data_IF_206049526729
#
_entry.id   IF_206049526729
#
_cell.length_a   1.000
_cell.length_b   1.000
_cell.length_c   1.000
_cell.angle_alpha   90.00
_cell.angle_beta   90.00
_cell.angle_gamma   90.00
#
_symmetry.space_group_name_H-M   'P 1'
#
loop_
_entity.id
_entity.type
_entity.pdbx_description
1 polymer ?
#
# COMPACT_ATOMS: atom_id res chain seq x y z
N UNK A 1 6.25 75.13 -9.92
CA UNK A 1 5.33 74.28 -9.53
C UNK A 1 6.15 72.93 -9.70
N UNK A 2 6.53 72.12 -8.85
CA UNK A 2 6.69 70.57 -8.76
C UNK A 2 5.84 69.71 -7.07
N UNK A 3 4.93 69.13 -7.71
CA UNK A 3 4.15 68.29 -6.84
C UNK A 3 5.16 66.76 -6.22
N UNK A 4 5.47 66.80 -5.55
CA UNK A 4 6.24 65.30 -5.35
C UNK A 4 4.77 64.21 -4.71
N UNK A 5 4.88 63.37 -5.47
CA UNK A 5 3.93 62.35 -5.51
C UNK A 5 4.53 61.70 -4.12
N UNK A 6 3.62 61.14 -3.34
CA UNK A 6 4.04 60.18 -1.85
C UNK A 6 3.82 58.87 -2.42
N UNK A 7 4.74 58.12 -2.51
CA UNK A 7 4.19 56.61 -3.06
C UNK A 7 3.98 56.13 -1.48
N UNK A 8 3.10 55.89 -1.38
CA UNK A 8 2.74 54.77 0.06
C UNK A 8 2.75 53.39 -0.47
N UNK A 9 3.76 52.87 -0.21
CA UNK A 9 4.08 51.21 -0.56
C UNK A 9 2.96 50.76 0.59
N UNK A 10 2.15 50.16 -0.21
CA UNK A 10 0.56 49.49 0.23
C UNK A 10 1.82 47.93 0.45
N UNK A 11 2.34 47.61 1.41
CA UNK A 11 2.89 45.96 1.90
C UNK A 11 1.66 45.02 1.62
N UNK A 12 1.07 44.56 0.84
CA UNK A 12 0.34 43.06 1.04
C UNK A 12 1.18 42.13 1.52
N UNK A 13 0.99 41.50 2.79
CA UNK A 13 1.34 40.32 3.39
C UNK A 13 0.45 39.27 3.09
N UNK A 14 0.85 38.91 1.80
CA UNK A 14 0.53 37.35 1.72
C UNK A 14 1.08 36.47 2.15
N UNK A 15 0.13 36.39 2.90
CA UNK A 15 -0.18 35.09 4.25
C UNK A 15 -0.17 34.04 3.11
N UNK A 16 0.76 33.01 3.23
CA UNK A 16 0.67 31.61 2.40
C UNK A 16 -0.54 31.21 3.51
N UNK A 17 -1.45 31.11 2.48
CA UNK A 17 -2.70 30.48 2.97
C UNK A 17 -2.44 28.81 2.34
N UNK A 18 -1.95 28.21 3.74
CA UNK A 18 -1.81 26.77 3.82
C UNK A 18 -3.25 26.01 3.16
N UNK A 19 -3.10 26.12 1.54
CA UNK A 19 -4.34 24.96 1.09
C UNK A 19 -3.91 23.87 1.93
N UNK A 20 -4.22 23.17 2.43
CA UNK A 20 -4.39 21.58 3.03
C UNK A 20 -5.09 20.89 2.15
N UNK A 21 -4.63 19.55 2.03
CA UNK A 21 -5.09 19.05 1.02
C UNK A 21 -6.74 18.64 1.04
N UNK A 22 -7.41 18.40 0.49
CA UNK A 22 -9.15 17.92 1.15
C UNK A 22 -9.02 17.60 1.84
N UNK A 23 -8.48 16.21 1.90
CA UNK A 23 -8.46 14.81 2.61
C UNK A 23 -8.10 15.04 3.71
N UNK A 24 -7.12 16.16 4.28
CA UNK A 24 -6.34 17.00 5.42
C UNK A 24 -7.43 17.53 6.42
N UNK A 25 -8.47 18.04 5.36
CA UNK A 25 -8.87 19.10 6.56
C UNK A 25 -9.99 18.25 6.63
N UNK A 26 -10.49 17.23 6.22
CA UNK A 26 -11.96 16.55 7.01
C UNK A 26 -11.06 15.64 8.66
N UNK A 27 -10.08 15.72 8.92
CA UNK A 27 -9.93 14.93 10.33
C UNK A 27 -9.33 16.06 11.10
N UNK A 28 -9.80 17.17 10.98
CA UNK A 28 -8.91 18.15 12.04
C UNK A 28 -7.48 18.34 11.92
N UNK A 29 -6.79 18.86 10.37
CA UNK A 29 -5.72 18.77 10.00
C UNK A 29 -5.17 18.05 9.88
N UNK A 30 -5.57 16.39 10.32
CA UNK A 30 -4.22 15.12 10.18
C UNK A 30 -3.83 14.85 8.88
N UNK A 31 -2.55 14.86 8.55
CA UNK A 31 -1.61 14.77 8.01
C UNK A 31 -0.78 13.31 7.89
N UNK A 32 -0.79 12.43 7.16
CA UNK A 32 0.44 11.53 6.98
C UNK A 32 1.83 12.22 7.16
N UNK A 33 2.10 11.13 8.18
CA UNK A 33 3.49 11.13 9.00
C UNK A 33 3.43 12.11 10.64
N UNK A 34 2.15 12.52 10.22
CA UNK A 34 1.53 12.98 12.03
C UNK A 34 2.03 11.82 13.21
N UNK A 35 2.46 12.23 14.23
CA UNK A 35 3.05 11.02 15.31
C UNK A 35 1.40 10.44 15.79
N UNK A 36 1.67 9.71 16.33
CA UNK A 36 0.25 9.00 17.27
C UNK A 36 -0.02 9.97 18.48
N UNK A 37 0.82 10.56 18.66
CA UNK A 37 0.22 11.70 20.06
C UNK A 37 -0.26 12.75 19.41
N UNK A 38 0.19 13.21 17.73
CA UNK A 38 -0.34 14.36 17.70
C UNK A 38 -1.70 14.11 16.87
N UNK A 39 -1.62 12.61 16.38
CA UNK A 39 -3.37 12.23 15.62
C UNK A 39 -3.88 12.38 16.96
N UNK A 40 -3.92 11.70 18.02
CA UNK A 40 -4.94 11.57 19.16
C UNK A 40 -5.21 12.63 19.71
N UNK A 41 -4.43 13.96 20.24
CA UNK A 41 -4.63 15.15 20.10
C UNK A 41 -6.12 15.26 19.45
N UNK A 42 -5.40 15.64 18.21
CA UNK A 42 -6.47 15.84 16.61
C UNK A 42 -7.43 15.43 16.74
N UNK A 43 -7.65 14.63 17.24
CA UNK A 43 -9.35 13.49 17.16
C UNK A 43 -10.14 13.49 18.04
N UNK A 44 -8.75 13.60 19.44
CA UNK A 44 -9.68 13.76 20.81
C UNK A 44 -11.19 14.65 20.99
N UNK A 45 -10.89 16.25 20.26
CA UNK A 45 -12.25 16.82 20.40
C UNK A 45 -13.45 16.54 19.20
N UNK A 46 -12.84 15.26 18.61
CA UNK A 46 -14.15 15.13 17.70
C UNK A 46 -14.74 14.03 17.65
N UNK A 47 -13.97 12.90 18.14
CA UNK A 47 -14.45 12.09 17.63
C UNK A 47 -14.93 11.19 19.12
N UNK A 48 -16.05 10.22 19.76
CA UNK A 48 -16.89 9.86 21.12
C UNK A 48 -15.71 8.61 21.13
N UNK A 49 -14.81 7.78 20.70
CA UNK A 49 -13.61 7.17 21.25
C UNK A 49 -12.77 7.70 20.56
N UNK A 50 -11.25 7.59 21.40
CA UNK A 50 -9.79 7.42 20.44
C UNK A 50 -9.08 6.03 21.45
N UNK A 51 -9.22 4.95 21.32
CA UNK A 51 -8.38 3.59 21.53
C UNK A 51 -7.13 3.43 20.81
N UNK A 52 -5.88 3.70 21.92
CA UNK A 52 -4.98 3.08 20.75
C UNK A 52 -4.67 1.44 20.91
N UNK A 53 -4.05 0.62 19.79
CA UNK A 53 -3.84 -0.42 20.00
C UNK A 53 -2.09 -0.62 19.74
N UNK A 54 -1.26 -0.92 20.09
CA UNK A 54 -0.21 -1.21 20.13
C UNK A 54 0.45 -2.56 19.91
N UNK A 55 0.65 -3.28 19.01
CA UNK A 55 0.68 -4.88 18.66
C UNK A 55 2.18 -4.96 19.26
N UNK A 56 2.30 -6.21 19.61
CA UNK A 56 3.94 -6.84 20.09
C UNK A 56 4.87 -6.73 18.95
N UNK A 57 4.14 -7.33 18.16
CA UNK A 57 4.71 -7.32 16.97
C UNK A 57 4.61 -6.97 15.61
N UNK A 58 5.93 -6.35 15.12
CA UNK A 58 5.53 -5.46 13.94
C UNK A 58 5.12 -6.49 12.36
N UNK A 59 3.75 -5.91 12.26
CA UNK A 59 3.23 -6.54 10.46
C UNK A 59 3.09 -6.05 9.76
N UNK A 60 2.77 -4.94 10.14
CA UNK A 60 2.51 -3.59 8.78
C UNK A 60 3.85 -3.51 7.84
N UNK A 61 3.82 -3.75 6.77
CA UNK A 61 4.93 -3.84 5.91
C UNK A 61 5.67 -2.39 5.92
N UNK A 62 4.94 -1.22 5.87
CA UNK A 62 5.64 -0.02 6.11
C UNK A 62 6.43 -0.23 7.35
N UNK A 63 6.04 -0.54 8.58
CA UNK A 63 6.68 -0.63 9.48
C UNK A 63 7.58 -1.62 9.70
N UNK A 64 8.75 -0.54 10.28
CA UNK A 64 10.31 -1.10 10.71
C UNK A 64 10.67 -1.75 11.91
N UNK A 65 10.13 -0.69 13.04
CA UNK A 65 10.49 -1.34 14.03
C UNK A 65 9.03 -1.70 15.30
N UNK A 66 7.95 -0.54 15.35
CA UNK A 66 6.88 0.07 15.40
C UNK A 66 5.63 -0.10 14.88
N UNK A 67 4.58 -1.05 15.08
CA UNK A 67 3.24 -0.80 14.59
C UNK A 67 2.46 0.28 15.48
N UNK A 68 1.44 0.99 15.24
CA UNK A 68 0.21 1.16 16.06
C UNK A 68 -0.81 1.38 15.61
N UNK A 69 -2.13 1.61 15.81
CA UNK A 69 -3.24 1.60 15.25
C UNK A 69 -3.94 2.58 16.74
N UNK A 70 -4.85 3.84 16.34
CA UNK A 70 -5.92 4.57 16.72
C UNK A 70 -7.19 4.19 16.12
N UNK A 71 -8.33 3.97 16.78
CA UNK A 71 -9.35 3.45 16.65
C UNK A 71 -10.29 4.89 16.74
N UNK A 72 -11.03 5.37 16.04
CA UNK A 72 -12.16 6.25 16.71
C UNK A 72 -13.48 5.77 16.17
N UNK A 73 -14.33 6.27 16.84
CA UNK A 73 -15.82 6.05 16.26
C UNK A 73 -16.68 7.79 16.82
N UNK A 74 -17.83 7.63 15.72
CA UNK A 74 -18.51 8.79 15.81
C UNK A 74 -17.58 10.19 15.46
N UNK A 75 -16.48 10.20 14.34
CA UNK A 75 -15.84 11.18 13.91
C UNK A 75 -17.06 12.04 13.76
N UNK A 76 -16.68 13.69 14.10
CA UNK A 76 -17.93 14.87 13.74
C UNK A 76 -16.84 15.57 12.50
N UNK A 77 -17.26 15.14 11.39
CA UNK A 77 -16.83 16.21 10.18
C UNK A 77 -17.61 17.73 10.26
N UNK A 78 -17.69 18.48 9.84
CA UNK A 78 -18.49 20.15 9.35
C UNK A 78 -20.26 19.66 10.06
N UNK A 79 -20.42 18.43 9.20
CA UNK A 79 -21.87 18.40 8.85
C UNK A 79 -22.25 17.02 8.70
N UNK A 80 -21.39 15.92 8.87
CA UNK A 80 -21.77 14.51 8.95
C UNK A 80 -20.86 13.55 9.75
N UNK A 81 -20.94 12.79 9.89
CA UNK A 81 -20.80 11.95 11.16
C UNK A 81 -20.07 10.50 10.62
N UNK A 82 -18.17 10.30 10.70
CA UNK A 82 -18.05 9.52 9.97
C UNK A 82 -17.93 8.24 11.46
N UNK A 83 -18.80 7.06 10.95
CA UNK A 83 -18.95 6.40 12.19
C UNK A 83 -18.19 5.72 12.42
N UNK A 84 -16.65 5.20 11.67
CA UNK A 84 -15.55 4.96 12.63
C UNK A 84 -13.83 4.95 11.75
N UNK A 85 -13.33 5.16 12.21
CA UNK A 85 -11.96 5.27 11.06
C UNK A 85 -10.99 4.49 12.41
N UNK A 86 -9.74 3.89 11.23
CA UNK A 86 -8.87 3.53 11.54
C UNK A 86 -7.25 4.35 11.25
N UNK A 87 -6.75 4.67 11.97
CA UNK A 87 -5.25 5.50 11.96
C UNK A 87 -4.05 4.64 11.77
N UNK A 88 -3.42 3.89 10.92
CA UNK A 88 -2.31 2.97 10.82
C UNK A 88 -1.34 3.67 10.88
N UNK A 89 0.26 3.34 11.78
CA UNK A 89 1.27 3.72 12.03
C UNK A 89 2.24 3.48 12.19
N UNK A 90 3.22 3.56 11.18
CA UNK A 90 4.56 3.19 10.62
C UNK A 90 5.54 3.52 11.75
N UNK A 91 6.53 2.91 12.56
CA UNK A 91 7.41 3.84 13.30
C UNK A 91 6.93 5.30 13.82
N UNK A 92 5.68 5.26 14.47
CA UNK A 92 5.25 6.53 15.07
C UNK A 92 4.97 7.85 13.86
N UNK A 93 4.65 7.10 13.25
CA UNK A 93 4.36 7.65 11.98
C UNK A 93 2.49 7.68 10.92
N UNK A 94 2.01 8.64 11.13
CA UNK A 94 0.58 8.15 10.06
C UNK A 94 1.22 7.75 8.89
N UNK A 95 1.25 6.73 8.21
CA UNK A 95 0.98 6.18 7.42
C UNK A 95 -0.36 5.61 6.29
N UNK A 96 -1.36 5.01 6.88
CA UNK A 96 -2.58 4.24 6.02
C UNK A 96 -3.93 4.99 7.25
N UNK A 97 -5.19 5.32 7.02
CA UNK A 97 -6.00 5.58 6.99
C UNK A 97 -7.15 4.99 6.51
N UNK A 98 -7.78 4.10 7.41
CA UNK A 98 -9.30 3.36 6.83
C UNK A 98 -10.66 3.90 7.62
N UNK A 99 -11.82 4.42 6.59
CA UNK A 99 -12.72 5.58 7.34
C UNK A 99 -14.22 4.70 6.65
N UNK A 100 -15.09 4.13 7.72
CA UNK A 100 -16.48 3.49 7.05
C UNK A 100 -17.96 4.44 7.67
N UNK A 101 -18.48 4.18 6.96
CA UNK A 101 -19.82 5.11 7.11
C UNK A 101 -20.10 6.60 7.12
N UNK A 102 -20.95 6.73 6.10
CA UNK A 102 -20.77 8.31 5.58
C UNK A 102 -19.54 9.20 4.77
N UNK A 103 -18.85 8.41 4.48
CA UNK A 103 -17.16 8.78 4.12
C UNK A 103 -18.03 9.00 2.60
N UNK A 104 -18.40 8.48 1.81
CA UNK A 104 -18.81 8.92 0.71
C UNK A 104 -19.42 10.57 0.14
N UNK A 105 -20.26 10.67 1.07
CA UNK A 105 -21.24 11.95 1.67
C UNK A 105 -19.93 13.07 2.17
N UNK A 106 -18.95 12.63 2.50
CA UNK A 106 -18.11 12.98 3.17
C UNK A 106 -16.82 13.80 2.02
N UNK A 107 -16.48 12.32 2.01
CA UNK A 107 -15.56 12.71 0.82
C UNK A 107 -15.93 13.16 -0.63
N UNK A 108 -17.00 12.83 -1.19
CA UNK A 108 -17.45 13.69 -2.26
C UNK A 108 -18.37 14.93 -2.54
N UNK A 109 -19.20 15.23 -1.68
CA UNK A 109 -20.00 16.57 -1.45
C UNK A 109 -19.57 17.71 -1.76
N UNK A 110 -18.01 18.15 -1.99
CA UNK A 110 -17.53 19.13 -1.97
C UNK A 110 -16.22 19.14 -3.25
N UNK A 111 -15.97 17.70 -3.26
CA UNK A 111 -14.70 17.68 -4.48
C UNK A 111 -15.19 18.23 -5.92
N UNK A 112 -14.28 18.85 -6.80
CA UNK A 112 -14.32 19.71 -8.25
C UNK A 112 -13.45 18.65 -8.80
N UNK A 113 -12.58 17.80 -8.51
CA UNK A 113 -11.69 16.85 -9.10
C UNK A 113 -12.24 15.58 -9.39
N UNK A 114 -11.80 15.13 -10.77
CA UNK A 114 -12.54 13.75 -10.98
C UNK A 114 -12.18 12.71 -10.78
N UNK A 115 -12.93 11.67 -10.24
CA UNK A 115 -11.86 10.18 -9.43
C UNK A 115 -11.88 9.48 -10.91
N UNK A 116 -10.50 7.94 -11.17
CA UNK A 116 -10.09 7.43 -11.81
C UNK A 116 -11.20 6.22 -11.51
N UNK A 117 -11.86 5.77 -12.41
CA UNK A 117 -12.53 4.14 -12.20
C UNK A 117 -11.09 3.54 -11.83
N UNK A 118 -10.80 2.28 -11.12
CA UNK A 118 -10.22 1.81 -10.90
C UNK A 118 -10.58 0.29 -10.21
N UNK A 119 -11.05 -0.84 -10.74
CA UNK A 119 -11.62 -2.15 -10.49
C UNK A 119 -13.11 -1.68 -9.74
N UNK A 120 -13.48 -1.63 -8.78
CA UNK A 120 -14.83 -1.31 -7.93
C UNK A 120 -15.04 -0.06 -7.17
N UNK A 121 -13.85 0.54 -7.59
CA UNK A 121 -12.71 1.61 -6.76
C UNK A 121 -12.89 3.00 -7.42
N UNK A 122 -13.43 4.39 -6.81
CA UNK A 122 -13.08 5.68 -7.26
C UNK A 122 -11.39 5.99 -6.67
N UNK A 123 -10.90 6.25 -7.57
CA UNK A 123 -9.35 6.66 -6.65
C UNK A 123 -8.93 8.19 -7.71
N UNK A 124 -8.66 8.85 -6.28
CA UNK A 124 -8.41 10.45 -7.03
C UNK A 124 -6.88 10.18 -6.07
N UNK A 125 -6.46 10.21 -7.42
CA UNK A 125 -4.95 9.57 -7.21
C UNK A 125 -3.95 10.90 -6.56
N UNK A 126 -4.29 12.45 -6.84
CA UNK A 126 -3.39 13.10 -6.32
C UNK A 126 -3.00 13.03 -4.75
N UNK A 127 -4.83 12.78 -3.99
CA UNK A 127 -4.99 12.95 -2.84
C UNK A 127 -4.83 11.40 -2.13
N UNK A 128 -4.14 10.54 -3.17
CA UNK A 128 -4.39 9.45 -2.85
C UNK A 128 -5.58 8.46 -2.04
N UNK A 129 -6.45 9.03 -2.66
CA UNK A 129 -8.11 8.36 -1.65
C UNK A 129 -8.64 7.47 -2.84
N UNK A 130 -9.05 6.27 -2.21
CA UNK A 130 -9.60 5.49 -2.57
C UNK A 130 -10.98 5.27 -1.86
N UNK A 131 -11.94 5.20 -2.67
CA UNK A 131 -13.55 5.23 -2.44
C UNK A 131 -13.97 3.81 -3.10
N UNK A 132 -14.80 3.23 -2.22
CA UNK A 132 -15.52 2.36 -2.01
C UNK A 132 -16.86 2.22 -2.06
N UNK A 133 -17.90 2.39 -2.89
CA UNK A 133 -19.21 3.14 -3.05
C UNK A 133 -19.96 1.78 -2.21
N UNK A 134 -19.96 0.43 -2.98
CA UNK A 134 -20.75 -0.28 -2.44
C UNK A 134 -20.81 -0.65 -0.87
N UNK A 135 -19.27 -0.38 -0.08
CA UNK A 135 -19.36 -0.71 1.37
C UNK A 135 -18.99 0.24 2.07
N UNK A 136 -19.34 1.81 1.18
CA UNK A 136 -19.01 3.14 2.12
C UNK A 136 -17.84 2.99 2.69
N UNK A 137 -16.55 2.85 2.15
CA UNK A 137 -15.33 2.87 2.72
C UNK A 137 -14.17 3.82 2.14
N UNK A 138 -13.66 4.51 2.83
CA UNK A 138 -12.51 5.54 2.11
C UNK A 138 -11.04 4.44 2.86
N UNK A 139 -9.95 4.91 1.49
CA UNK A 139 -8.98 4.53 2.17
C UNK A 139 -7.88 5.51 1.57
N UNK A 140 -7.09 6.26 3.16
CA UNK A 140 -5.95 7.09 2.12
C UNK A 140 -4.85 6.77 2.44
N UNK A 141 -3.80 6.81 1.27
CA UNK A 141 -2.78 5.67 1.55
C UNK A 141 -1.31 6.99 1.49
N UNK A 142 -0.01 6.73 1.96
CA UNK A 142 0.74 7.89 1.51
C UNK A 142 1.60 6.33 0.35
N UNK A 143 2.38 7.06 -0.40
CA UNK A 143 3.26 6.73 -1.57
C UNK A 143 3.16 4.97 -1.39
N UNK A 144 4.34 4.85 -0.55
CA UNK A 144 3.98 3.19 -0.34
C UNK A 144 3.24 2.42 -0.25
N UNK A 145 2.22 2.64 0.72
CA UNK A 145 1.12 2.26 0.86
C UNK A 145 -0.05 1.93 -1.00
N UNK A 146 -0.15 2.92 -1.88
CA UNK A 146 -0.56 3.04 -3.07
C UNK A 146 0.55 1.75 -3.51
N UNK A 147 1.87 1.79 -3.27
CA UNK A 147 2.58 0.74 -4.03
C UNK A 147 1.87 -0.66 -3.88
N UNK A 148 2.03 -0.79 -2.17
CA UNK A 148 1.44 -2.32 -1.40
C UNK A 148 -0.13 -2.23 -1.93
N UNK A 149 -1.10 -1.46 -2.56
CA UNK A 149 -2.27 -1.59 -2.93
C UNK A 149 -3.14 -1.66 -1.70
N UNK A 150 -2.82 -0.93 -0.41
CA UNK A 150 -3.38 -1.20 0.76
C UNK A 150 -4.77 -0.52 0.75
N UNK A 151 -5.48 0.09 -0.21
CA UNK A 151 -7.14 0.01 -0.27
C UNK A 151 -7.56 -1.38 -0.42
N UNK A 152 -7.11 -1.88 -1.05
CA UNK A 152 -7.36 -3.86 -0.91
C UNK A 152 -7.72 -4.47 0.63
N UNK A 153 -6.40 -3.86 1.39
CA UNK A 153 -6.63 -4.90 2.94
C UNK A 153 -7.65 -3.75 3.37
N UNK A 154 -8.22 -4.54 4.39
CA UNK A 154 -9.26 -3.83 5.53
C UNK A 154 -8.46 -4.61 6.84
N UNK A 155 -8.86 -3.55 8.31
CA UNK A 155 -8.01 -3.29 8.71
C UNK A 155 -8.19 -3.78 9.87
N UNK A 156 -7.71 -5.48 10.14
CA UNK A 156 -8.89 -6.36 10.98
C UNK A 156 -8.54 -5.76 12.34
N UNK A 157 -8.54 -4.66 13.37
CA UNK A 157 -8.36 -4.29 14.21
C UNK A 157 -9.88 -3.07 14.33
N UNK A 158 -10.38 -3.62 13.26
CA UNK A 158 -12.21 -2.86 13.61
C UNK A 158 -12.92 -4.42 13.59
N UNK A 159 -12.39 -5.76 13.91
CA UNK A 159 -13.28 -6.29 14.65
C UNK A 159 -12.36 -6.78 15.52
N UNK A 160 -13.21 -6.46 17.33
CA UNK A 160 -12.41 -6.57 18.07
C UNK A 160 -12.31 -7.81 18.64
N UNK A 161 -13.13 -8.74 18.35
CA UNK A 161 -12.25 -10.05 18.52
C UNK A 161 -11.25 -10.98 17.78
N UNK A 162 -10.68 -9.89 16.54
CA UNK A 162 -9.80 -10.50 16.10
C UNK A 162 -8.33 -10.72 17.18
N UNK A 163 -8.08 -11.82 16.16
CA UNK A 163 -6.69 -12.69 17.31
C UNK A 163 -5.75 -12.43 15.92
N UNK A 164 -4.74 -11.89 16.56
CA UNK A 164 -2.96 -11.93 15.35
C UNK A 164 -2.83 -13.38 14.97
N UNK A 165 -3.04 -13.65 13.67
CA UNK A 165 -2.32 -15.03 13.23
C UNK A 165 -0.81 -14.63 12.72
N UNK A 166 0.00 -15.25 13.54
CA UNK A 166 1.32 -15.25 13.21
C UNK A 166 1.97 -16.46 12.35
N UNK A 167 2.08 -16.30 11.06
CA UNK A 167 2.52 -16.82 10.09
C UNK A 167 3.14 -15.98 9.28
N UNK A 168 4.37 -15.59 10.21
CA UNK A 168 5.50 -14.88 9.67
C UNK A 168 6.30 -16.30 8.88
N UNK A 169 5.97 -16.80 7.13
CA UNK A 169 6.68 -17.40 6.61
C UNK A 169 7.39 -16.60 5.36
N UNK A 170 8.49 -16.45 4.97
CA UNK A 170 9.03 -15.95 3.68
C UNK A 170 9.14 -16.97 2.79
N UNK A 171 8.75 -17.98 3.22
CA UNK A 171 8.76 -19.50 2.04
C UNK A 171 7.50 -18.91 1.00
N UNK A 172 7.97 -19.35 -0.41
CA UNK A 172 7.54 -18.74 -1.57
C UNK A 172 5.87 -19.26 -1.48
N UNK A 173 4.82 -18.96 -1.75
CA UNK A 173 3.33 -20.14 -1.28
C UNK A 173 3.43 -21.48 -2.33
N UNK A 174 3.24 -22.09 -1.77
CA UNK A 174 3.38 -23.50 -2.79
C UNK A 174 2.42 -23.68 -4.19
N UNK A 175 1.16 -22.81 -4.02
CA UNK A 175 0.83 -22.97 -5.25
C UNK A 175 1.07 -21.77 -6.16
N UNK A 176 2.32 -21.37 -6.29
CA UNK A 176 2.96 -20.16 -7.07
C UNK A 176 3.52 -21.61 -7.99
N UNK A 177 3.17 -21.83 -9.51
CA UNK A 177 4.16 -23.20 -9.64
C UNK A 177 4.44 -22.23 -10.77
N UNK A 178 5.83 -21.96 -11.17
CA UNK A 178 6.77 -21.21 -12.05
C UNK A 178 6.58 -22.09 -13.55
N UNK A 179 6.56 -21.77 -14.70
CA UNK A 179 6.34 -22.61 -16.45
C UNK A 179 4.77 -23.12 -16.11
N UNK A 180 3.84 -23.50 -15.23
CA UNK A 180 2.54 -23.72 -15.03
C UNK A 180 1.79 -22.79 -16.43
N UNK A 181 1.06 -23.61 -16.93
CA UNK A 181 -0.24 -22.56 -18.04
C UNK A 181 -1.39 -21.78 -17.24
N UNK A 182 -1.79 -20.86 -17.62
CA UNK A 182 -2.79 -19.71 -17.65
C UNK A 182 -3.74 -20.46 -17.14
N UNK A 183 -4.44 -21.36 -17.55
CA UNK A 183 -5.61 -22.23 -17.82
C UNK A 183 -5.26 -23.33 -16.00
N UNK A 184 -3.91 -24.01 -15.96
CA UNK A 184 -3.74 -25.05 -14.66
C UNK A 184 -3.88 -23.97 -13.63
N UNK A 185 -3.06 -22.88 -13.59
CA UNK A 185 -2.98 -22.36 -12.23
C UNK A 185 -3.86 -20.93 -12.23
N UNK A 186 -4.88 -20.37 -13.00
CA UNK A 186 -5.79 -19.60 -12.61
C UNK A 186 -6.58 -20.01 -11.62
N UNK A 187 -7.26 -21.05 -11.61
CA UNK A 187 -8.28 -21.56 -10.25
C UNK A 187 -7.65 -21.41 -8.87
N UNK A 188 -6.51 -21.82 -8.84
CA UNK A 188 -5.60 -21.74 -7.23
C UNK A 188 -5.65 -20.74 -7.32
N UNK A 189 -4.92 -19.80 -8.27
CA UNK A 189 -5.01 -18.19 -7.97
C UNK A 189 -5.97 -17.52 -7.42
N UNK A 190 -6.95 -17.90 -8.39
CA UNK A 190 -8.27 -17.81 -7.63
C UNK A 190 -8.57 -18.06 -5.95
N UNK A 191 -8.41 -19.24 -5.67
CA UNK A 191 -8.63 -20.00 -4.45
C UNK A 191 -8.06 -19.52 -3.37
N UNK A 192 -6.83 -19.05 -3.85
CA UNK A 192 -5.85 -18.35 -2.90
C UNK A 192 -5.73 -16.47 -2.87
N UNK A 193 -6.90 -16.31 -3.57
CA UNK A 193 -6.67 -14.93 -3.41
C UNK A 193 -8.32 -14.38 -2.68
N UNK A 194 -8.02 -12.84 -2.01
CA UNK A 194 -9.66 -12.23 -1.71
C UNK A 194 -10.81 -11.98 -3.32
N UNK A 195 -9.40 -11.57 -4.34
CA UNK A 195 -10.28 -11.88 -5.36
C UNK A 195 -9.50 -11.34 -6.72
N UNK A 196 -9.42 -11.20 -7.95
CA UNK A 196 -8.00 -11.66 -8.95
C UNK A 196 -8.47 -10.15 -9.86
N UNK A 197 -7.45 -9.49 -10.69
CA UNK A 197 -7.92 -8.63 -12.04
C UNK A 197 -7.04 -9.11 -12.78
N UNK A 198 -7.60 -9.74 -14.20
CA UNK A 198 -6.63 -9.89 -15.17
C UNK A 198 -6.30 -9.15 -16.28
N UNK A 199 -5.09 -8.29 -16.77
CA UNK A 199 -4.80 -7.67 -17.84
C UNK A 199 -3.71 -7.91 -18.68
N UNK A 200 -4.88 -7.39 -20.01
CA UNK A 200 -3.53 -7.68 -20.89
C UNK A 200 -2.67 -6.65 -20.82
N UNK A 201 -1.26 -6.97 -21.15
CA UNK A 201 0.25 -6.18 -21.22
C UNK A 201 0.35 -5.37 -22.58
N UNK A 202 1.16 -4.38 -22.05
CA UNK A 202 1.29 -3.54 -23.58
C UNK A 202 2.16 -3.98 -24.15
N UNK A 203 2.94 -5.26 -23.99
CA UNK A 203 3.55 -6.20 -24.86
C UNK A 203 5.38 -5.65 -24.80
N UNK A 204 5.43 -4.58 -23.70
CA UNK A 204 7.02 -4.35 -23.69
C UNK A 204 7.50 -5.11 -22.93
N UNK A 205 7.20 -6.19 -22.33
CA UNK A 205 8.24 -7.61 -21.87
C UNK A 205 7.75 -8.06 -23.06
N UNK A 206 8.50 -8.98 -23.73
CA UNK A 206 8.33 -10.17 -24.76
C UNK A 206 8.11 -11.41 -23.65
N UNK A 207 8.40 -11.75 -22.13
CA UNK A 207 8.34 -12.36 -21.24
C UNK A 207 6.73 -12.55 -20.63
N UNK A 208 6.16 -11.54 -21.22
CA UNK A 208 4.93 -10.94 -20.46
C UNK A 208 3.78 -10.90 -21.07
N UNK A 209 2.15 -11.35 -21.58
CA UNK A 209 1.97 -10.39 -22.44
C UNK A 209 0.62 -10.58 -21.62
N UNK A 210 0.53 -11.26 -20.69
CA UNK A 210 -0.66 -11.14 -19.49
C UNK A 210 -0.35 -11.23 -18.30
N UNK A 211 -1.33 -10.38 -17.29
CA UNK A 211 -0.79 -10.26 -15.82
C UNK A 211 -1.76 -10.75 -14.76
N UNK A 212 -2.14 -11.82 -14.04
CA UNK A 212 -3.54 -12.04 -12.99
C UNK A 212 -2.65 -10.93 -11.86
N UNK A 213 -3.57 -10.00 -11.40
CA UNK A 213 -3.43 -9.68 -10.21
C UNK A 213 -4.20 -10.32 -9.18
N UNK A 214 -3.45 -10.86 -8.45
CA UNK A 214 -4.14 -11.97 -7.20
C UNK A 214 -4.03 -11.10 -5.87
N UNK A 215 -5.46 -10.21 -4.84
CA UNK A 215 -5.17 -9.43 -4.09
C UNK A 215 -5.67 -10.56 -2.89
N UNK A 216 -5.04 -9.93 -1.69
CA UNK A 216 -5.68 -11.08 -0.44
C UNK A 216 -4.57 -11.89 0.10
N UNK A 217 -3.36 -12.45 -1.06
CA UNK A 217 -2.29 -13.35 -0.61
C UNK A 217 -1.79 -13.25 0.53
N UNK A 218 -2.06 -14.43 1.52
CA UNK A 218 -0.99 -14.28 2.67
C UNK A 218 0.62 -14.58 2.71
N UNK A 219 1.62 -13.47 2.60
CA UNK A 219 2.89 -14.22 2.63
C UNK A 219 3.54 -12.83 3.26
N UNK A 220 3.94 -13.65 4.46
CA UNK A 220 5.05 -13.17 5.45
C UNK A 220 3.97 -12.61 6.60
N UNK A 221 3.23 -13.26 6.77
CA UNK A 221 2.16 -12.50 7.82
C UNK A 221 1.33 -11.42 7.58
N UNK A 222 1.17 -10.93 5.98
CA UNK A 222 0.48 -10.06 5.59
C UNK A 222 -0.24 -10.15 4.68
N UNK A 223 -1.37 -10.11 4.37
CA UNK A 223 -1.97 -10.06 3.01
C UNK A 223 -1.47 -9.17 1.58
N UNK A 224 -1.25 -9.76 0.67
CA UNK A 224 -0.38 -9.37 -0.35
C UNK A 224 -0.87 -9.26 -1.93
N UNK A 225 -0.69 -7.73 -2.69
CA UNK A 225 -0.67 -8.15 -3.53
C UNK A 225 0.43 -8.73 -4.59
N UNK A 226 -0.07 -10.36 -5.52
CA UNK A 226 1.10 -10.91 -6.00
C UNK A 226 1.04 -10.29 -7.56
N UNK A 227 1.28 -9.99 -8.69
CA UNK A 227 1.47 -10.19 -10.04
C UNK A 227 1.67 -11.21 -10.59
N UNK A 228 1.20 -11.81 -10.78
CA UNK A 228 1.69 -13.10 -11.49
C UNK A 228 1.52 -13.21 -13.26
N UNK A 229 2.66 -13.31 -13.85
CA UNK A 229 2.59 -12.63 -15.76
C UNK A 229 3.36 -14.13 -16.45
N UNK A 230 2.21 -14.29 -17.17
CA UNK A 230 2.50 -15.02 -18.16
C UNK A 230 3.04 -14.71 -19.58
N UNK A 231 3.90 -15.42 -19.77
CA UNK A 231 4.65 -15.52 -21.10
C UNK A 231 4.40 -16.61 -21.96
N UNK A 232 3.96 -16.83 -23.03
CA UNK A 232 3.45 -18.02 -24.32
C UNK A 232 2.84 -18.74 -23.40
N UNK A 233 1.95 -18.28 -22.65
CA UNK A 233 1.03 -18.97 -22.11
C UNK A 233 1.20 -19.63 -20.69
N UNK A 234 2.62 -19.35 -20.30
CA UNK A 234 3.40 -19.89 -19.12
C UNK A 234 3.57 -19.25 -18.02
N UNK A 235 3.70 -19.02 -16.75
CA UNK A 235 3.76 -18.61 -15.25
C UNK A 235 5.61 -18.07 -15.87
N UNK A 236 5.78 -16.53 -16.20
CA UNK A 236 7.47 -16.42 -16.20
C UNK A 236 7.80 -16.10 -15.36
N UNK A 237 6.98 -14.60 -14.89
CA UNK A 237 7.57 -14.34 -13.96
C UNK A 237 6.51 -13.72 -12.75
N UNK A 238 6.79 -13.90 -11.28
CA UNK A 238 5.84 -13.48 -9.72
C UNK A 238 6.45 -12.06 -9.85
N UNK A 239 5.92 -11.17 -9.43
CA UNK A 239 6.13 -9.90 -7.96
C UNK A 239 5.32 -10.25 -7.10
N UNK A 240 6.15 -10.27 -5.71
CA UNK A 240 4.99 -10.22 -4.59
C UNK A 240 5.53 -8.72 -3.78
N UNK A 241 4.42 -7.97 -3.92
CA UNK A 241 4.81 -6.64 -3.38
C UNK A 241 5.00 -6.50 -2.13
N UNK A 242 6.19 -5.69 -1.43
CA UNK A 242 6.63 -5.43 -0.18
C UNK A 242 6.82 -4.13 0.12
N UNK A 243 7.65 -3.99 1.30
CA UNK A 243 7.75 -2.24 1.96
C UNK A 243 9.26 -2.82 2.09
N UNK A 244 9.52 -1.28 2.24
CA UNK A 244 10.90 -1.09 2.79
C UNK A 244 11.33 -0.84 4.00
N UNK A 245 9.81 -1.03 4.30
CA UNK A 245 9.95 -1.19 6.37
C UNK A 245 10.62 -2.49 6.60
N UNK A 246 10.04 -3.90 6.04
CA UNK A 246 10.56 -4.58 6.09
C UNK A 246 11.62 -5.38 5.56
N UNK A 247 12.19 -5.14 4.55
CA UNK A 247 13.04 -5.29 3.57
C UNK A 247 13.80 -5.95 4.17
N UNK A 248 14.37 -5.95 5.70
CA UNK A 248 15.42 -6.59 6.09
C UNK A 248 14.47 -7.91 6.84
N UNK A 249 13.31 -8.07 7.05
CA UNK A 249 12.54 -9.39 7.79
C UNK A 249 12.48 -10.27 6.77
N UNK A 250 12.03 -9.38 5.52
CA UNK A 250 12.13 -10.49 4.76
C UNK A 250 13.04 -11.19 3.99
N UNK A 251 14.18 -10.46 4.01
CA UNK A 251 15.42 -10.81 3.51
C UNK A 251 15.95 -12.12 4.56
N UNK A 252 15.90 -11.79 5.56
CA UNK A 252 15.98 -12.76 6.73
C UNK A 252 15.13 -14.19 6.46
N UNK A 253 14.25 -14.50 6.04
CA UNK A 253 13.13 -15.11 5.91
C UNK A 253 13.60 -15.63 4.20
N UNK A 254 13.81 -14.89 3.45
CA UNK A 254 14.18 -15.92 1.92
C UNK A 254 15.40 -16.26 2.46
N UNK A 255 17.10 -15.61 3.28
CA UNK A 255 18.38 -16.40 4.03
C UNK A 255 17.84 -17.72 4.42
N UNK A 256 16.63 -18.10 5.19
CA UNK A 256 16.41 -19.05 6.45
C UNK A 256 16.28 -20.42 5.45
N UNK A 257 15.22 -19.80 4.18
CA UNK A 257 14.53 -21.10 3.16
C UNK A 257 15.66 -21.33 1.34
N UNK A 258 16.13 -20.19 1.71
CA UNK A 258 16.89 -20.51 0.18
C UNK A 258 18.39 -20.04 0.38
N UNK A 259 19.21 -19.94 1.40
CA UNK A 259 20.57 -19.98 1.64
C UNK A 259 20.69 -18.52 1.67
N UNK A 260 22.25 -18.11 1.45
CA UNK A 260 22.72 -16.79 1.38
C UNK A 260 22.23 -16.29 -0.15
N UNK A 261 22.77 -14.79 -0.29
CA UNK A 261 22.59 -14.59 -1.60
C UNK A 261 23.99 -14.42 -2.64
N UNK A 262 23.38 -15.00 -3.54
CA UNK A 262 24.08 -15.93 -4.68
C UNK A 262 25.05 -14.40 -5.08
N UNK A 263 24.13 -13.20 -5.28
CA UNK A 263 24.59 -12.05 -5.90
C UNK A 263 23.82 -10.88 -5.02
N UNK A 264 24.42 -9.77 -4.79
CA UNK A 264 24.24 -8.84 -4.21
C UNK A 264 24.58 -7.12 -4.45
N UNK A 265 23.94 -6.26 -5.04
CA UNK A 265 24.17 -4.98 -5.25
C UNK A 265 23.26 -4.07 -4.90
N UNK A 266 23.02 -3.03 -5.07
CA UNK A 266 22.12 -1.52 -4.36
C UNK A 266 20.73 -1.74 -4.80
N UNK A 267 20.47 -2.31 -5.84
CA UNK A 267 19.18 -2.51 -5.80
C UNK A 267 18.43 -3.73 -5.63
N UNK A 268 19.45 -5.20 -5.97
CA UNK A 268 18.75 -6.48 -5.69
C UNK A 268 19.83 -7.42 -5.07
N UNK A 269 19.27 -8.56 -4.06
CA UNK A 269 19.35 -9.79 -3.73
C UNK A 269 19.32 -10.77 -4.06
N UNK A 270 19.71 -11.73 -5.10
CA UNK A 270 19.47 -12.80 -5.53
C UNK A 270 19.68 -14.26 -4.85
N UNK A 271 18.95 -14.87 -5.04
CA UNK A 271 18.72 -16.34 -4.74
C UNK A 271 18.25 -17.73 -5.37
N UNK A 272 18.66 -18.43 -4.84
CA UNK A 272 18.33 -20.34 -5.12
C UNK A 272 17.97 -20.19 -6.98
N UNK A 273 19.81 -20.08 -7.35
CA UNK A 273 20.32 -19.56 -8.51
C UNK A 273 19.36 -18.85 -9.64
N UNK A 274 19.60 -18.00 -9.16
CA UNK A 274 18.80 -16.64 -10.35
C UNK A 274 17.19 -16.61 -9.84
N UNK A 275 16.44 -17.74 -9.87
CA UNK A 275 14.93 -17.75 -9.71
C UNK A 275 14.37 -16.89 -8.98
N UNK A 276 15.08 -16.26 -7.39
CA UNK A 276 14.37 -15.43 -6.90
C UNK A 276 15.15 -14.11 -6.20
N UNK A 277 14.72 -13.08 -6.29
CA UNK A 277 15.19 -11.61 -6.39
C UNK A 277 14.43 -10.80 -5.11
N UNK A 278 15.53 -10.57 -4.13
CA UNK A 278 14.72 -8.97 -3.76
C UNK A 278 15.05 -8.18 -4.24
N UNK A 279 14.04 -6.96 -4.48
CA UNK A 279 14.26 -5.81 -4.69
C UNK A 279 14.02 -4.72 -3.77
N UNK A 280 15.09 -4.12 -3.57
CA UNK A 280 15.40 -3.20 -2.65
C UNK A 280 14.99 -1.62 -3.00
N UNK A 281 15.62 -1.18 -3.99
CA UNK A 281 15.04 0.22 -4.53
C UNK A 281 12.88 0.06 -5.02
N UNK A 282 12.10 -0.83 -5.23
CA UNK A 282 11.31 -1.11 -5.41
C UNK A 282 10.87 -2.19 -4.92
N UNK A 283 10.17 -2.02 -3.12
CA UNK A 283 10.35 -3.12 -2.76
C UNK A 283 9.45 -4.08 -3.10
N UNK A 284 9.81 -5.22 -3.72
CA UNK A 284 9.20 -6.59 -4.13
C UNK A 284 10.10 -7.66 -3.95
N UNK A 285 9.41 -9.18 -4.12
CA UNK A 285 9.97 -10.17 -4.25
C UNK A 285 9.87 -10.43 -5.98
N UNK A 286 10.74 -11.01 -6.08
CA UNK A 286 10.46 -11.25 -7.18
C UNK A 286 10.90 -13.12 -7.78
N UNK A 287 10.00 -13.86 -8.28
CA UNK A 287 10.16 -15.16 -8.95
C UNK A 287 10.16 -15.09 -10.34
N UNK A 288 10.92 -15.84 -10.75
CA UNK A 288 11.56 -16.03 -12.36
C UNK A 288 11.74 -17.65 -12.37
N UNK A 289 11.39 -17.88 -13.29
CA UNK A 289 11.23 -19.41 -14.23
C UNK A 289 13.47 -19.29 -14.43
N UNK A 290 13.68 -20.71 -14.22
CA UNK A 290 15.19 -20.84 -14.28
C UNK A 290 15.96 -20.04 -15.89
N UNK A 291 15.34 -20.13 -16.53
CA UNK A 291 15.83 -20.02 -18.27
C UNK A 291 15.90 -18.55 -17.49
N UNK A 292 14.76 -17.57 -17.43
CA UNK A 292 14.55 -16.43 -17.53
C UNK A 292 15.44 -16.11 -16.13
N UNK A 293 15.30 -16.48 -15.43
CA UNK A 293 16.55 -15.68 -14.33
C UNK A 293 18.12 -16.01 -14.72
N UNK A 294 18.82 -16.93 -15.78
CA UNK A 294 19.60 -16.83 -16.17
C UNK A 294 19.67 -16.17 -17.56
N UNK A 295 18.74 -15.88 -18.09
CA UNK A 295 18.83 -14.46 -19.51
C UNK A 295 18.86 -13.00 -18.28
N UNK A 296 18.43 -13.11 -17.27
CA UNK A 296 18.33 -11.95 -16.43
C UNK A 296 20.00 -11.55 -15.77
N UNK A 297 20.42 -12.77 -15.52
CA UNK A 297 22.00 -12.73 -15.12
C UNK A 297 23.07 -12.35 -16.30
N UNK A 298 23.20 -12.34 -17.48
CA UNK A 298 23.40 -12.89 -18.56
C UNK A 298 23.60 -11.21 -18.98
N UNK A 299 22.15 -10.57 -19.62
CA UNK A 299 21.88 -9.73 -20.12
C UNK A 299 21.54 -8.23 -19.31
N UNK A 300 20.82 -8.60 -17.80
CA UNK A 300 20.59 -7.40 -16.93
C UNK A 300 21.71 -7.30 -15.89
N UNK A 301 22.44 -8.36 -15.38
CA UNK A 301 23.14 -8.42 -14.39
C UNK A 301 24.55 -8.33 -14.78
N UNK A 302 24.66 -8.88 -16.39
CA UNK A 302 26.27 -8.94 -16.20
C UNK A 302 27.17 -9.77 -15.79
N UNK A 303 26.63 -10.84 -15.14
CA UNK A 303 27.66 -12.09 -14.45
C UNK A 303 26.80 -13.22 -14.88
#
# INVERSE_FOLDING_TARGET
MKISINKLFVLVFILPLATFSQVEAIFNGITLKNSTEQVMQKLSPISETVNLISPKSVRFPIAKNTESHIICTNIKTNNVIIEKAIFTFADNKLSYIEARGNVIEVFESNRQDTARTYLDYKAYVKDKLFLNEKKDIAWILNNEGMHLNLFTWENPYFNDDYKVKIDLSGKIPEFINMGATIDALKPTLEANSAFTNTEKLDGSDPNAQIQINCFGVNYFGFPRKIEARFGDNQLNTVWILTAKGEEDRIRQELIKHYGKPIFVNEAWEIFDNWKIGLRKDKPEVLLLTQELGLFYKKDFFKQ
#
